data_IF_946742245369
#
_entry.id   IF_946742245369
#
_cell.length_a   1.000
_cell.length_b   1.000
_cell.length_c   1.000
_cell.angle_alpha   90.00
_cell.angle_beta   90.00
_cell.angle_gamma   90.00
#
_symmetry.space_group_name_H-M   'P 1'
#
loop_
_entity.id
_entity.type
_entity.pdbx_description
1 polymer ?
#
# COMPACT_ATOMS: atom_id res chain seq x y z
N UNK A 1 85.08 40.64 27.97
CA UNK A 1 83.96 40.44 27.00
C UNK A 1 82.76 41.07 27.04
N UNK A 2 82.77 42.04 26.24
CA UNK A 2 81.85 42.73 26.02
C UNK A 2 80.28 42.28 26.02
N UNK A 3 79.33 42.40 26.49
CA UNK A 3 78.21 41.70 26.81
C UNK A 3 77.50 41.47 25.53
N UNK A 4 77.02 40.83 24.67
CA UNK A 4 76.48 40.67 23.87
C UNK A 4 75.32 41.03 23.86
N UNK A 5 74.78 42.35 22.78
CA UNK A 5 72.74 42.73 22.88
C UNK A 5 72.22 41.77 22.47
N UNK A 6 71.26 41.39 23.39
CA UNK A 6 70.49 40.19 23.41
C UNK A 6 69.29 40.37 22.26
N UNK A 7 68.80 40.12 21.63
CA UNK A 7 67.63 39.96 20.24
C UNK A 7 66.39 40.79 20.95
N UNK A 8 65.89 41.68 20.76
CA UNK A 8 64.26 42.17 20.70
C UNK A 8 63.77 41.06 21.28
N UNK A 9 63.70 39.92 20.66
CA UNK A 9 62.69 38.84 20.65
C UNK A 9 62.93 38.72 22.12
N UNK A 10 63.47 38.40 22.68
CA UNK A 10 63.56 37.81 24.36
C UNK A 10 62.89 38.76 25.51
N UNK A 11 62.65 40.39 24.93
CA UNK A 11 60.83 40.98 25.14
C UNK A 11 59.87 40.31 25.80
N UNK A 12 60.10 39.11 25.02
CA UNK A 12 58.49 38.46 25.13
C UNK A 12 58.59 37.50 26.06
N UNK A 13 59.46 36.82 25.82
CA UNK A 13 59.75 35.33 26.81
C UNK A 13 60.68 35.54 27.68
N UNK A 14 60.18 34.73 28.91
CA UNK A 14 61.27 34.03 30.40
C UNK A 14 61.94 33.11 30.03
N UNK A 15 62.84 32.87 30.07
CA UNK A 15 63.92 31.49 30.64
C UNK A 15 63.42 30.68 31.34
N UNK A 16 63.23 29.55 30.91
CA UNK A 16 62.55 28.33 32.44
C UNK A 16 63.83 27.41 32.75
N UNK A 17 64.14 26.76 31.42
CA UNK A 17 65.43 26.17 31.48
C UNK A 17 66.09 26.36 30.31
N UNK A 18 67.07 25.84 30.44
CA UNK A 18 68.48 26.05 29.27
C UNK A 18 67.88 25.80 27.96
N UNK A 19 66.80 25.26 27.66
CA UNK A 19 66.29 24.45 26.49
C UNK A 19 64.76 25.30 26.74
N UNK A 20 64.28 25.44 27.46
CA UNK A 20 62.97 25.96 27.23
C UNK A 20 62.44 27.19 27.60
N UNK A 21 61.76 28.35 26.76
CA UNK A 21 61.31 29.74 27.49
C UNK A 21 59.85 29.44 27.43
N UNK A 22 59.56 30.26 28.32
CA UNK A 22 57.77 30.58 28.49
C UNK A 22 57.41 32.20 27.93
N UNK A 23 56.67 31.89 26.86
CA UNK A 23 55.91 33.25 26.31
C UNK A 23 55.55 34.32 27.31
N UNK A 24 55.76 35.23 27.80
CA UNK A 24 54.84 36.21 28.32
C UNK A 24 53.71 36.65 27.82
N UNK A 25 53.17 36.56 26.73
CA UNK A 25 52.03 37.11 25.81
C UNK A 25 51.04 35.94 26.17
N UNK A 26 51.15 34.54 25.97
CA UNK A 26 49.98 33.42 25.84
C UNK A 26 50.22 31.95 27.21
N UNK A 27 51.74 32.51 27.76
CA UNK A 27 52.52 31.55 28.85
C UNK A 27 52.48 30.24 28.50
N UNK A 28 52.78 29.94 27.01
CA UNK A 28 52.89 28.88 27.03
C UNK A 28 54.34 28.66 26.55
N UNK A 29 54.82 27.25 26.56
CA UNK A 29 56.33 26.95 26.46
C UNK A 29 56.57 26.79 25.27
N UNK A 30 57.86 27.49 24.55
CA UNK A 30 58.98 27.54 23.50
C UNK A 30 59.94 26.46 23.50
N UNK A 31 60.37 25.72 22.65
CA UNK A 31 61.66 25.46 23.01
C UNK A 31 62.99 26.06 22.35
N UNK A 32 63.57 26.44 22.83
CA UNK A 32 65.11 27.43 22.58
C UNK A 32 66.09 26.26 22.52
N UNK A 33 66.58 26.53 21.00
CA UNK A 33 67.76 25.41 20.93
C UNK A 33 68.73 26.12 20.65
N UNK A 34 69.10 27.66 21.11
CA UNK A 34 70.27 28.50 20.88
C UNK A 34 70.14 29.15 20.23
N UNK A 35 68.95 29.05 19.24
CA UNK A 35 68.50 30.00 18.55
C UNK A 35 67.21 30.92 18.65
N UNK A 36 66.77 31.92 18.13
CA UNK A 36 65.65 32.99 18.69
C UNK A 36 64.36 32.43 17.34
N UNK A 37 64.75 31.45 16.35
CA UNK A 37 63.62 31.34 15.08
C UNK A 37 62.66 30.77 15.85
N UNK A 38 62.74 29.39 16.80
CA UNK A 38 61.27 29.18 17.20
C UNK A 38 60.48 30.40 18.07
N UNK A 39 60.92 31.48 18.92
CA UNK A 39 60.32 32.35 19.53
C UNK A 39 60.13 33.17 18.40
N UNK A 40 60.60 33.66 17.22
CA UNK A 40 60.30 34.36 16.66
C UNK A 40 58.89 34.17 16.05
N UNK A 41 58.87 32.17 15.82
CA UNK A 41 57.84 31.46 14.69
C UNK A 41 56.57 31.46 15.73
N UNK A 42 57.01 31.40 17.10
CA UNK A 42 55.85 31.90 17.98
C UNK A 42 55.23 32.85 18.42
N UNK A 43 56.07 34.23 17.77
CA UNK A 43 55.19 35.21 17.59
C UNK A 43 54.96 35.36 16.63
N UNK A 44 55.03 35.23 15.23
CA UNK A 44 54.56 35.16 13.71
C UNK A 44 53.14 34.68 13.76
N UNK A 45 52.77 33.44 14.48
CA UNK A 45 51.81 32.83 14.41
C UNK A 45 50.87 33.21 16.05
N UNK A 46 51.12 33.23 17.03
CA UNK A 46 50.13 33.61 17.65
C UNK A 46 49.99 35.07 18.43
N UNK A 47 51.21 35.73 17.51
CA UNK A 47 50.95 37.10 18.06
C UNK A 47 51.52 38.32 17.01
N UNK A 48 50.98 38.33 16.15
CA UNK A 48 51.39 38.52 15.00
C UNK A 48 51.23 40.20 14.73
N UNK A 49 50.09 40.70 15.66
CA UNK A 49 49.75 42.43 16.00
C UNK A 49 50.89 42.78 16.74
N UNK A 50 51.64 42.01 17.98
CA UNK A 50 52.49 42.36 18.80
C UNK A 50 54.01 41.95 18.16
N UNK A 51 54.43 41.61 17.13
CA UNK A 51 55.59 41.29 16.63
C UNK A 51 55.45 42.43 15.48
N UNK A 52 54.43 43.13 14.51
CA UNK A 52 54.96 44.15 13.83
C UNK A 52 55.01 45.14 14.96
N UNK A 53 54.40 45.76 15.80
CA UNK A 53 54.57 46.73 16.56
C UNK A 53 55.98 46.32 17.17
N UNK A 54 56.80 45.83 17.72
CA UNK A 54 58.09 45.31 18.28
C UNK A 54 59.11 45.56 17.12
N UNK A 55 59.00 45.10 16.04
CA UNK A 55 59.24 45.37 14.39
C UNK A 55 59.74 46.93 14.08
N UNK A 56 58.76 47.44 14.26
CA UNK A 56 58.22 48.63 14.21
C UNK A 56 59.13 50.05 14.85
N UNK A 57 59.20 49.96 16.20
CA UNK A 57 60.34 50.65 16.93
C UNK A 57 61.64 50.86 16.84
N UNK A 58 62.18 50.60 15.84
CA UNK A 58 63.79 50.54 15.48
C UNK A 58 63.75 52.21 14.40
N UNK A 59 62.67 52.49 14.00
CA UNK A 59 63.40 53.65 13.01
C UNK A 59 62.57 55.15 13.18
N UNK A 60 63.04 55.61 14.14
CA UNK A 60 63.31 57.19 14.38
C UNK A 60 64.69 57.35 13.66
N UNK A 61 65.12 57.88 13.11
CA UNK A 61 66.21 58.69 12.60
C UNK A 61 66.11 59.09 11.16
N UNK A 62 65.26 59.87 11.04
CA UNK A 62 65.23 61.67 9.94
C UNK A 62 65.36 61.23 8.28
N UNK A 63 64.24 61.47 7.55
CA UNK A 63 64.00 62.22 6.51
C UNK A 63 64.13 61.71 4.72
N UNK A 64 62.85 62.19 4.53
CA UNK A 64 62.61 62.37 2.94
C UNK A 64 62.02 61.13 2.23
N UNK A 65 61.57 61.43 1.31
CA UNK A 65 60.92 60.83 0.48
C UNK A 65 62.04 60.60 -0.62
N UNK A 66 61.57 59.30 -1.49
CA UNK A 66 61.63 59.07 -2.83
C UNK A 66 60.67 58.00 -3.38
N UNK A 67 60.11 58.32 -3.95
CA UNK A 67 59.29 57.40 -5.10
C UNK A 67 60.68 56.31 -5.67
N UNK A 68 59.75 55.63 -6.44
CA UNK A 68 60.56 54.53 -7.03
C UNK A 68 61.36 53.12 -6.64
N UNK A 69 60.12 52.20 -6.75
CA UNK A 69 61.28 50.65 -6.43
C UNK A 69 60.08 49.77 -6.59
N UNK A 70 60.41 49.05 -8.24
CA UNK A 70 59.71 48.12 -8.79
C UNK A 70 59.40 46.31 -7.71
N UNK A 71 58.41 45.67 -8.61
CA UNK A 71 58.18 44.94 -7.62
C UNK A 71 59.35 43.75 -7.61
N UNK A 72 59.73 43.27 -6.47
CA UNK A 72 60.83 42.50 -5.92
C UNK A 72 60.33 41.06 -5.54
N UNK A 73 60.49 40.02 -7.29
CA UNK A 73 59.92 39.07 -7.38
C UNK A 73 60.99 38.48 -5.90
N UNK A 74 59.93 37.57 -5.17
CA UNK A 74 60.90 36.61 -4.01
C UNK A 74 60.88 35.65 -4.83
N UNK A 75 62.41 34.87 -4.90
CA UNK A 75 62.86 34.16 -5.40
C UNK A 75 62.53 32.68 -5.23
N UNK A 76 62.00 31.87 -6.16
CA UNK A 76 61.04 30.83 -6.14
C UNK A 76 61.43 29.52 -5.86
N UNK A 77 61.91 29.53 -5.17
CA UNK A 77 62.62 27.84 -4.77
C UNK A 77 62.48 27.47 -3.23
N UNK A 78 61.70 27.92 -2.29
CA UNK A 78 61.34 27.24 -1.16
C UNK A 78 59.85 27.14 -0.80
N UNK A 79 58.88 27.58 -1.65
CA UNK A 79 57.56 27.45 -1.39
C UNK A 79 57.35 26.53 -2.15
N UNK A 80 56.70 25.43 -1.85
CA UNK A 80 55.06 24.39 -2.43
C UNK A 80 55.78 22.62 -1.53
N UNK A 81 54.77 22.86 -0.64
CA UNK A 81 54.67 21.97 -0.45
C UNK A 81 53.12 21.75 1.13
N UNK A 82 52.68 22.34 1.13
CA UNK A 82 51.42 23.20 1.94
C UNK A 82 50.31 23.70 1.35
N UNK A 83 50.41 23.89 0.00
CA UNK A 83 49.10 24.67 -0.56
C UNK A 83 48.71 23.26 -1.28
N UNK A 84 48.99 22.28 -1.56
CA UNK A 84 48.47 21.37 -1.98
C UNK A 84 47.22 20.13 -1.31
N UNK A 85 47.83 20.44 -0.45
CA UNK A 85 46.54 19.53 0.74
C UNK A 85 45.06 20.30 1.31
N UNK A 86 45.65 21.88 1.26
CA UNK A 86 44.47 22.32 1.33
C UNK A 86 43.50 22.69 0.51
N UNK A 87 43.48 22.43 -1.04
CA UNK A 87 42.99 22.75 -2.30
C UNK A 87 42.24 21.38 -2.58
N UNK A 88 43.13 19.87 -1.84
CA UNK A 88 42.66 18.95 -1.66
C UNK A 88 41.60 18.50 -1.46
N UNK A 89 41.73 18.62 -0.21
CA UNK A 89 40.81 18.65 1.41
C UNK A 89 39.28 19.55 0.89
N UNK A 90 39.73 20.47 0.06
CA UNK A 90 38.49 20.67 -0.25
C UNK A 90 37.72 20.39 -1.62
N UNK A 91 38.39 19.97 -2.34
CA UNK A 91 38.18 19.30 -3.60
C UNK A 91 36.77 17.94 -3.00
N UNK A 92 38.12 17.15 -1.99
CA UNK A 92 37.22 16.19 -1.65
C UNK A 92 35.94 16.57 -0.85
N UNK A 93 35.82 17.29 -0.11
CA UNK A 93 34.68 17.79 0.49
C UNK A 93 32.91 18.80 -0.63
N UNK A 94 33.66 18.99 -1.86
CA UNK A 94 32.91 19.15 -2.82
C UNK A 94 32.14 17.77 -3.49
N UNK A 95 33.03 17.03 -3.67
CA UNK A 95 32.76 15.84 -3.97
C UNK A 95 31.53 15.06 -3.45
N UNK A 96 32.36 15.08 -1.88
CA UNK A 96 30.73 14.51 -0.80
C UNK A 96 29.88 15.19 -0.84
N UNK A 97 30.00 16.48 -1.10
CA UNK A 97 28.50 17.40 -0.93
C UNK A 97 27.71 16.84 -2.01
N UNK A 98 28.61 16.58 -3.29
CA UNK A 98 27.92 17.05 -4.02
C UNK A 98 26.66 15.57 -4.89
N UNK A 99 27.79 14.21 -4.20
CA UNK A 99 27.11 12.57 -3.67
C UNK A 99 25.90 13.01 -3.25
N UNK A 100 26.17 13.70 -1.85
CA UNK A 100 24.96 13.89 -0.73
C UNK A 100 23.53 14.17 -1.49
N UNK A 101 24.13 15.47 -2.22
CA UNK A 101 22.88 16.10 -3.01
C UNK A 101 22.22 14.89 -4.01
N UNK A 102 23.04 14.21 -4.95
CA UNK A 102 22.89 13.51 -5.63
C UNK A 102 21.52 11.88 -5.12
N UNK A 103 22.38 11.52 -3.70
CA UNK A 103 21.74 10.56 -3.13
C UNK A 103 20.16 10.88 -2.87
N UNK A 104 20.02 12.07 -2.00
CA UNK A 104 19.07 12.94 -1.78
C UNK A 104 18.16 13.28 -2.72
N UNK A 105 18.43 13.77 -3.98
CA UNK A 105 17.47 13.65 -4.90
C UNK A 105 16.83 12.37 -5.64
N UNK A 106 18.03 11.54 -5.45
CA UNK A 106 17.28 10.33 -5.49
C UNK A 106 16.32 9.42 -4.68
N UNK A 107 16.31 9.71 -3.54
CA UNK A 107 15.20 9.35 -2.68
C UNK A 107 14.17 10.09 -2.10
N UNK A 108 14.30 11.51 -3.21
CA UNK A 108 13.20 12.41 -3.48
C UNK A 108 12.57 11.64 -4.45
N UNK A 109 13.14 11.43 -5.45
CA UNK A 109 12.74 10.46 -6.89
C UNK A 109 11.62 9.78 -6.41
N UNK A 110 12.17 8.22 -5.30
CA UNK A 110 11.95 6.91 -4.82
C UNK A 110 10.59 7.35 -4.42
N UNK A 111 10.71 8.48 -3.00
CA UNK A 111 9.60 8.78 -2.37
C UNK A 111 8.24 8.89 -3.23
N UNK A 112 8.29 9.83 -4.35
CA UNK A 112 7.52 10.49 -5.32
C UNK A 112 6.95 9.34 -6.01
N UNK A 113 7.98 8.59 -6.11
CA UNK A 113 7.70 7.12 -7.17
C UNK A 113 6.89 6.41 -6.54
N UNK A 114 7.19 6.13 -5.64
CA UNK A 114 6.08 5.29 -4.09
C UNK A 114 4.89 6.25 -3.61
N UNK A 115 4.69 7.12 -3.73
CA UNK A 115 3.72 8.08 -3.65
C UNK A 115 2.62 7.94 -4.60
N UNK A 116 2.79 8.08 -5.74
CA UNK A 116 2.53 7.89 -7.21
C UNK A 116 1.91 6.37 -7.42
N UNK A 117 2.49 5.84 -6.95
CA UNK A 117 2.29 4.26 -6.92
C UNK A 117 0.89 4.12 -5.51
N UNK A 118 1.26 4.51 -4.74
CA UNK A 118 0.49 3.98 -3.44
C UNK A 118 -0.85 4.93 -4.17
N UNK A 119 -0.79 6.12 -4.73
CA UNK A 119 -2.05 6.19 -5.17
C UNK A 119 -3.13 5.62 -6.28
N UNK A 120 -2.26 5.02 -7.32
CA UNK A 120 -2.81 4.53 -8.33
C UNK A 120 -3.13 3.24 -7.50
N UNK A 121 -2.73 2.47 -6.54
CA UNK A 121 -3.08 1.72 -5.55
C UNK A 121 -4.57 1.52 -5.34
N UNK A 122 -4.77 2.95 -4.95
CA UNK A 122 -6.23 3.88 -3.67
C UNK A 122 -7.22 3.83 -5.07
N UNK A 123 -6.89 4.13 -6.15
CA UNK A 123 -7.68 4.51 -6.96
C UNK A 123 -8.55 3.66 -7.71
N UNK A 124 -7.80 1.95 -7.79
CA UNK A 124 -7.83 0.72 -8.57
C UNK A 124 -8.72 0.15 -6.79
N UNK A 125 -8.43 0.02 -5.83
CA UNK A 125 -9.42 -0.38 -4.66
C UNK A 125 -10.80 0.30 -4.75
N UNK A 126 -10.98 1.72 -5.38
CA UNK A 126 -11.72 2.49 -5.05
C UNK A 126 -13.21 2.10 -6.21
N UNK A 127 -11.98 1.66 -7.35
CA UNK A 127 -12.95 1.55 -8.78
C UNK A 127 -13.52 0.13 -8.12
N UNK A 128 -12.38 -0.93 -7.76
CA UNK A 128 -13.18 -2.30 -7.49
C UNK A 128 -14.41 -2.05 -6.02
N UNK A 129 -13.86 -1.36 -5.00
CA UNK A 129 -15.20 -1.13 -4.55
C UNK A 129 -16.37 -0.70 -4.93
N UNK A 130 -16.50 0.32 -6.08
CA UNK A 130 -17.72 0.79 -6.46
C UNK A 130 -18.09 -0.44 -7.35
N UNK A 131 -17.35 -0.52 -8.35
CA UNK A 131 -18.03 -1.80 -9.05
C UNK A 131 -18.97 -2.71 -8.40
N UNK A 132 -17.82 -3.70 -7.23
CA UNK A 132 -18.45 -4.40 -6.26
C UNK A 132 -20.56 -3.99 -5.49
N UNK A 133 -19.91 -2.76 -5.14
CA UNK A 133 -21.01 -1.91 -4.58
C UNK A 133 -22.27 -2.46 -5.64
N UNK A 134 -22.06 -1.87 -7.02
CA UNK A 134 -22.96 -2.04 -8.29
C UNK A 134 -23.70 -3.61 -8.74
N UNK A 135 -22.27 -4.39 -8.32
CA UNK A 135 -22.93 -5.90 -8.65
C UNK A 135 -23.90 -6.33 -6.98
N UNK A 136 -23.51 -6.09 -6.07
CA UNK A 136 -24.39 -6.47 -4.72
C UNK A 136 -25.76 -5.77 -5.07
N UNK A 137 -26.14 -4.38 -5.67
CA UNK A 137 -27.38 -3.57 -6.08
C UNK A 137 -27.44 -4.38 -6.99
N UNK A 138 -27.06 -5.06 -8.33
CA UNK A 138 -27.80 -5.73 -9.19
C UNK A 138 -28.09 -6.56 -8.95
N UNK A 139 -27.45 -7.85 -7.86
CA UNK A 139 -27.91 -9.05 -7.50
C UNK A 139 -28.99 -8.93 -6.50
N UNK A 140 -29.45 -7.76 -5.90
CA UNK A 140 -30.25 -7.53 -5.10
C UNK A 140 -31.46 -7.52 -5.76
N UNK A 141 -31.10 -6.60 -6.99
CA UNK A 141 -32.80 -6.58 -7.62
C UNK A 141 -33.21 -7.85 -8.50
N UNK A 142 -31.88 -8.04 -8.87
CA UNK A 142 -32.17 -9.55 -9.68
C UNK A 142 -32.87 -10.66 -8.92
N UNK A 143 -32.60 -11.05 -7.93
CA UNK A 143 -33.29 -11.66 -6.02
C UNK A 143 -34.46 -11.32 -6.42
N UNK A 144 -34.54 -10.05 -6.15
CA UNK A 144 -36.01 -9.50 -5.97
C UNK A 144 -37.39 -9.65 -7.06
N UNK A 145 -36.52 -9.28 -7.83
CA UNK A 145 -37.27 -9.84 -9.30
C UNK A 145 -37.89 -11.47 -9.75
N UNK A 146 -36.75 -11.80 -9.23
CA UNK A 146 -36.89 -13.67 -8.90
C UNK A 146 -38.01 -14.00 -8.15
N UNK A 147 -38.22 -13.56 -7.09
CA UNK A 147 -38.70 -13.99 -5.57
C UNK A 147 -40.51 -13.34 -6.01
N UNK A 148 -40.48 -11.92 -6.77
CA UNK A 148 -42.03 -11.63 -7.13
C UNK A 148 -42.60 -12.80 -8.33
N UNK A 149 -41.70 -13.13 -9.45
CA UNK A 149 -42.09 -14.15 -10.53
C UNK A 149 -42.52 -15.43 -9.72
N UNK A 150 -41.38 -15.51 -8.77
CA UNK A 150 -42.25 -16.97 -7.96
C UNK A 150 -43.39 -16.96 -7.24
N UNK A 151 -43.42 -15.94 -6.54
CA UNK A 151 -44.71 -15.43 -5.70
C UNK A 151 -46.04 -15.84 -6.74
N UNK A 152 -45.87 -15.02 -7.81
CA UNK A 152 -47.00 -14.69 -8.53
C UNK A 152 -47.36 -16.04 -9.04
N UNK A 153 -46.45 -17.24 -9.80
CA UNK A 153 -46.20 -18.54 -10.17
C UNK A 153 -47.14 -19.15 -8.67
N UNK A 154 -46.47 -18.76 -7.90
CA UNK A 154 -47.27 -19.65 -6.09
C UNK A 154 -48.57 -19.59 -6.77
N UNK A 155 -49.46 -18.09 -6.49
CA UNK A 155 -50.60 -17.52 -6.50
C UNK A 155 -51.58 -17.87 -8.11
N UNK A 156 -51.16 -18.28 -8.69
CA UNK A 156 -51.33 -18.65 -10.13
C UNK A 156 -51.87 -20.30 -9.66
N UNK A 157 -50.55 -20.74 -10.01
CA UNK A 157 -50.86 -22.46 -9.28
C UNK A 157 -52.08 -22.23 -8.07
N UNK A 158 -52.00 -21.73 -6.79
CA UNK A 158 -53.30 -21.82 -6.08
C UNK A 158 -55.19 -21.43 -6.65
N UNK A 159 -54.72 -20.48 -7.30
CA UNK A 159 -55.90 -20.05 -7.81
C UNK A 159 -56.45 -21.71 -9.06
N UNK A 160 -55.56 -22.22 -9.84
CA UNK A 160 -55.70 -23.36 -10.69
C UNK A 160 -56.16 -24.85 -10.08
N UNK A 161 -55.27 -24.52 -8.87
CA UNK A 161 -55.67 -25.75 -7.52
C UNK A 161 -56.66 -25.51 -7.40
N UNK A 162 -57.37 -24.38 -6.79
CA UNK A 162 -58.94 -24.08 -6.04
C UNK A 162 -60.33 -24.42 -7.20
N UNK A 163 -59.60 -24.23 -8.31
CA UNK A 163 -60.22 -23.91 -9.58
C UNK A 163 -60.95 -25.59 -9.89
N UNK A 164 -59.54 -26.30 -9.94
CA UNK A 164 -59.20 -27.33 -10.00
C UNK A 164 -60.38 -28.62 -9.17
N UNK A 165 -60.00 -28.14 -7.77
CA UNK A 165 -60.74 -28.50 -6.29
C UNK A 165 -62.75 -28.47 -6.85
N UNK A 166 -62.92 -27.03 -7.34
CA UNK A 166 -64.11 -26.79 -7.28
C UNK A 166 -64.79 -28.00 -8.30
N UNK A 167 -63.59 -27.98 -9.95
CA UNK A 167 -64.23 -29.00 -10.55
C UNK A 167 -64.75 -30.11 -10.31
N UNK A 168 -63.35 -30.80 -9.31
CA UNK A 168 -63.76 -32.39 -9.17
C UNK A 168 -65.14 -32.21 -8.07
N UNK A 169 -64.95 -31.30 -7.04
CA UNK A 169 -66.30 -31.30 -6.43
C UNK A 169 -67.83 -31.26 -7.59
N UNK A 170 -68.19 -30.85 -7.74
CA UNK A 170 -69.39 -30.29 -9.40
C UNK A 170 -69.14 -32.06 -9.98
N UNK A 171 -68.00 -32.42 -10.53
CA UNK A 171 -68.08 -33.20 -10.75
C UNK A 171 -68.63 -34.61 -9.84
N UNK A 172 -68.37 -34.70 -8.67
CA UNK A 172 -68.70 -35.66 -7.71
C UNK A 172 -69.81 -35.88 -7.73
N UNK A 173 -70.55 -34.97 -7.09
CA UNK A 173 -71.85 -34.07 -7.49
C UNK A 173 -72.97 -34.57 -8.79
N UNK A 174 -72.40 -34.17 -10.19
CA UNK A 174 -72.84 -35.01 -11.05
C UNK A 174 -73.38 -36.49 -11.08
N UNK A 175 -71.67 -37.49 -10.96
CA UNK A 175 -71.59 -38.83 -10.28
C UNK A 175 -72.98 -39.09 -9.44
N UNK A 176 -72.83 -38.49 -8.45
CA UNK A 176 -74.13 -39.12 -7.11
C UNK A 176 -75.35 -38.84 -7.99
N UNK A 177 -75.41 -38.17 -8.73
CA UNK A 177 -76.78 -37.47 -8.95
C UNK A 177 -77.21 -38.51 -10.24
N UNK A 178 -76.04 -38.83 -11.40
CA UNK A 178 -76.38 -39.87 -11.96
C UNK A 178 -76.45 -41.51 -11.74
N UNK A 179 -76.45 -41.79 -10.41
CA UNK A 179 -75.90 -42.74 -10.14
C UNK A 179 -77.51 -42.79 -8.92
N UNK A 180 -77.91 -42.03 -8.35
CA UNK A 180 -79.37 -41.99 -8.03
C UNK A 180 -80.32 -42.31 -8.83
N UNK A 181 -80.44 -41.31 -10.46
CA UNK A 181 -81.20 -41.72 -11.26
C UNK A 181 -81.10 -43.16 -11.93
N UNK A 182 -79.52 -43.61 -11.89
CA UNK A 182 -79.58 -45.02 -12.18
C UNK A 182 -80.23 -45.90 -11.06
N UNK A 183 -80.51 -45.92 -9.67
CA UNK A 183 -80.87 -46.14 -8.84
C UNK A 183 -82.51 -46.38 -9.29
N UNK A 184 -82.88 -45.00 -8.99
CA UNK A 184 -84.43 -44.93 -9.42
C UNK A 184 -84.77 -45.71 -10.54
N UNK A 185 -84.38 -45.89 -11.76
CA UNK A 185 -84.50 -46.41 -13.12
C UNK A 185 -84.73 -48.49 -12.67
N UNK A 186 -83.66 -48.59 -11.73
CA UNK A 186 -84.25 -49.69 -11.35
C UNK A 186 -84.78 -50.50 -10.59
N UNK A 187 -85.17 -49.71 -9.52
CA UNK A 187 -86.82 -49.64 -8.67
C UNK A 187 -87.85 -49.41 -9.72
N UNK A 188 -88.11 -48.38 -10.55
CA UNK A 188 -89.13 -48.60 -11.20
C UNK A 188 -89.00 -49.73 -12.51
N UNK A 189 -87.82 -50.30 -12.37
CA UNK A 189 -87.91 -51.90 -13.51
C UNK A 189 -88.34 -52.69 -12.85
N UNK A 190 -88.13 -52.88 -11.11
CA UNK A 190 -88.33 -54.09 -10.27
C UNK A 190 -90.00 -53.58 -10.54
N UNK A 191 -90.72 -52.45 -10.16
CA UNK A 191 -91.68 -52.39 -9.55
C UNK A 191 -92.80 -52.79 -11.00
N UNK A 192 -91.93 -52.84 -12.23
CA UNK A 192 -92.78 -52.43 -13.75
C UNK A 192 -92.54 -54.39 -13.50
N UNK A 193 -92.40 -55.18 -12.63
CA UNK A 193 -92.59 -56.50 -13.47
C UNK A 193 -91.64 -56.86 -14.03
N UNK A 194 -90.31 -56.39 -14.70
CA UNK A 194 -89.70 -56.62 -15.69
C UNK A 194 -88.39 -57.90 -14.90
N UNK A 195 -89.35 -58.24 -13.93
CA UNK A 195 -87.87 -59.41 -13.20
C UNK A 195 -88.19 -60.71 -14.48
N UNK A 196 -87.77 -60.48 -15.24
CA UNK A 196 -87.39 -61.83 -16.23
C UNK A 196 -86.60 -62.77 -14.80
N UNK A 197 -87.04 -63.87 -14.75
CA UNK A 197 -86.77 -65.39 -13.92
C UNK A 197 -85.34 -65.44 -14.60
N UNK A 198 -84.39 -65.77 -13.87
CA UNK A 198 -83.34 -66.48 -15.21
C UNK A 198 -83.52 -67.20 -15.31
N UNK A 199 -83.63 -66.95 -17.10
CA UNK A 199 -83.83 -67.90 -18.23
C UNK A 199 -82.54 -69.03 -18.17
N UNK A 200 -82.21 -69.98 -17.22
CA UNK A 200 -81.60 -70.58 -17.64
C UNK A 200 -81.69 -71.39 -19.11
N UNK A 201 -80.51 -70.24 -19.84
CA UNK A 201 -80.36 -71.18 -21.11
C UNK A 201 -79.39 -71.92 -21.02
N UNK A 202 -79.89 -73.11 -20.73
CA UNK A 202 -78.60 -74.61 -20.54
C UNK A 202 -78.31 -74.60 -22.11
N UNK A 203 -76.89 -73.81 -22.50
CA UNK A 203 -76.52 -74.14 -23.50
C UNK A 203 -75.89 -75.48 -23.32
N UNK A 204 -76.48 -76.76 -23.49
CA UNK A 204 -76.26 -77.75 -24.15
C UNK A 204 -75.06 -77.38 -25.20
N UNK A 205 -73.91 -78.29 -25.56
CA UNK A 205 -73.06 -78.05 -26.52
C UNK A 205 -72.19 -76.49 -26.87
N UNK A 206 -71.04 -77.46 -26.93
CA UNK A 206 -69.37 -76.29 -26.61
C UNK A 206 -69.18 -75.28 -26.14
N UNK A 207 -67.68 -75.86 -25.42
CA UNK A 207 -67.09 -75.23 -24.61
C UNK A 207 -66.29 -74.29 -25.68
N UNK A 208 -65.77 -73.31 -24.74
CA UNK A 208 -64.29 -73.05 -24.33
C UNK A 208 -64.32 -71.55 -23.63
N UNK A 209 -63.70 -71.78 -22.78
CA UNK A 209 -63.13 -70.19 -21.41
C UNK A 209 -62.18 -69.47 -21.84
N UNK A 210 -62.93 -68.49 -21.81
CA UNK A 210 -62.02 -67.22 -21.08
C UNK A 210 -62.55 -66.07 -20.85
N UNK A 211 -62.33 -65.58 -19.40
CA UNK A 211 -63.17 -64.45 -18.95
C UNK A 211 -61.88 -63.19 -18.94
N UNK A 212 -62.19 -62.37 -19.95
CA UNK A 212 -61.62 -61.34 -19.58
C UNK A 212 -61.02 -60.34 -18.38
N UNK A 213 -61.23 -60.78 -17.07
CA UNK A 213 -60.91 -59.47 -16.02
C UNK A 213 -60.16 -58.39 -16.90
N UNK A 214 -60.93 -57.40 -17.18
CA UNK A 214 -59.95 -55.99 -17.20
C UNK A 214 -59.81 -55.76 -15.94
N UNK A 215 -58.73 -55.91 -15.55
CA UNK A 215 -57.86 -55.08 -14.60
C UNK A 215 -57.91 -53.67 -14.56
N UNK A 216 -58.62 -53.46 -14.01
CA UNK A 216 -58.23 -51.73 -13.50
C UNK A 216 -57.32 -51.42 -12.82
N UNK A 217 -56.02 -51.02 -13.01
CA UNK A 217 -54.50 -50.87 -12.84
C UNK A 217 -54.96 -49.32 -12.10
N UNK A 218 -54.99 -49.29 -10.76
CA UNK A 218 -55.26 -48.03 -10.00
C UNK A 218 -53.69 -47.68 -9.96
N UNK A 219 -53.43 -47.01 -11.09
CA UNK A 219 -51.48 -46.11 -10.76
C UNK A 219 -51.80 -45.67 -9.57
N UNK A 220 -50.93 -45.95 -8.99
CA UNK A 220 -50.82 -44.86 -7.77
C UNK A 220 -49.55 -44.42 -7.79
N UNK A 221 -49.09 -42.81 -8.61
CA UNK A 221 -48.10 -42.32 -8.69
C UNK A 221 -47.71 -41.95 -7.17
N UNK A 222 -46.36 -42.62 -6.71
CA UNK A 222 -45.41 -42.24 -5.58
C UNK A 222 -44.60 -40.73 -6.09
N UNK A 223 -45.02 -40.09 -5.52
CA UNK A 223 -43.89 -38.61 -5.40
C UNK A 223 -42.79 -39.42 -4.38
N UNK A 224 -41.83 -39.54 -5.07
CA UNK A 224 -40.48 -39.26 -4.64
C UNK A 224 -39.97 -37.88 -4.32
N UNK A 225 -40.55 -36.84 -3.10
CA UNK A 225 -39.39 -36.61 -2.56
C UNK A 225 -38.71 -36.66 -1.81
N UNK A 226 -37.15 -36.95 -2.33
CA UNK A 226 -35.90 -36.84 -1.35
C UNK A 226 -34.44 -37.49 -2.26
N UNK A 227 -34.24 -36.17 -2.49
CA UNK A 227 -32.37 -36.28 -3.45
C UNK A 227 -31.92 -34.81 -3.79
#
# INVERSE_FOLDING_TARGET
MAPRKRSVVWSFFRAVDEKKVTCLLCLETVLHCGHTTNMLRHLRSKHLNEYSSAAASKDRRSVAADDNSQPMMINSEDYCDDAFDVMGACEGEVRVLERERELTEALRRAQQQEARALEQQRELLETLRRANTREASAEKVALETLRRSQEQEARSLQREREDLQRERVELQMEKERMQREREELECLRRESGLERSPVQTVDRTTGLFQGDVVQEQEVTMREEVLG
#
